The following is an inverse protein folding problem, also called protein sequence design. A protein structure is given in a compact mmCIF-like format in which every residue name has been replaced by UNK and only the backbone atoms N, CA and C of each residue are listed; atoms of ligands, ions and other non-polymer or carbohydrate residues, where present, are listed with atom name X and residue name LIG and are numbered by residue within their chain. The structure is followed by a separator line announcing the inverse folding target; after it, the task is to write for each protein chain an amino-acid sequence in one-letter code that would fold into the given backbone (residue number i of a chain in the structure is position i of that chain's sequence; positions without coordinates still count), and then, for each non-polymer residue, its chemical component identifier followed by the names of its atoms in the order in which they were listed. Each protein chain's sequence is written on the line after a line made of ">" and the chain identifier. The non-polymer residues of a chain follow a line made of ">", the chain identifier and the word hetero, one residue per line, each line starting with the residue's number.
data_IF_555581528032
#
_entry.id   IF_555581528032
#
_cell.length_a   1.000
_cell.length_b   1.000
_cell.length_c   1.000
_cell.angle_alpha   90.00
_cell.angle_beta   90.00
_cell.angle_gamma   90.00
#
_symmetry.space_group_name_H-M   'P 1'
#
loop_
_entity.id
_entity.type
_entity.pdbx_description
1 polymer ?
#
# COMPACT_ATOMS: atom_id res chain seq x y z
N UNK A 1 7.59 35.24 15.59
CA UNK A 1 7.34 34.88 14.15
C UNK A 1 5.69 34.85 13.93
N UNK A 2 5.59 35.62 12.90
CA UNK A 2 4.65 36.00 12.59
C UNK A 2 3.69 35.22 11.59
N UNK A 3 2.79 34.50 12.04
CA UNK A 3 2.11 33.49 10.92
C UNK A 3 1.88 34.16 9.89
N UNK A 4 1.96 34.16 8.47
CA UNK A 4 1.71 34.65 7.54
C UNK A 4 0.27 33.93 7.31
N UNK A 5 -1.09 34.45 7.24
CA UNK A 5 -2.22 33.43 7.38
C UNK A 5 -2.95 34.10 5.70
N UNK A 6 -2.26 34.81 5.17
CA UNK A 6 -2.72 35.34 3.63
C UNK A 6 -2.23 34.40 2.39
N UNK A 7 -1.55 33.19 2.78
CA UNK A 7 -1.14 32.22 1.79
C UNK A 7 -1.65 30.93 2.73
N UNK A 8 -2.01 30.84 3.90
CA UNK A 8 -2.61 29.76 4.51
C UNK A 8 -4.02 29.02 4.00
N UNK A 9 -3.54 27.74 4.01
CA UNK A 9 -4.30 26.43 3.43
C UNK A 9 -5.55 26.75 4.51
N UNK A 10 -6.72 27.02 4.21
CA UNK A 10 -8.03 27.19 4.98
C UNK A 10 -8.37 25.93 4.94
N UNK A 11 -8.81 25.21 6.12
CA UNK A 11 -9.74 23.78 6.26
C UNK A 11 -11.15 24.45 6.41
N UNK A 12 -11.64 23.49 5.58
CA UNK A 12 -13.00 23.88 4.78
C UNK A 12 -13.90 23.32 6.27
N UNK A 13 -13.98 23.43 7.36
CA UNK A 13 -14.71 23.07 8.57
C UNK A 13 -16.13 22.24 8.10
N UNK A 14 -17.00 21.22 8.58
CA UNK A 14 -18.58 20.81 7.81
C UNK A 14 -18.38 21.00 6.51
N UNK A 15 -17.44 21.28 5.53
CA UNK A 15 -17.98 20.90 4.48
C UNK A 15 -17.28 20.04 3.52
N UNK A 16 -16.19 19.16 4.49
CA UNK A 16 -15.60 17.75 4.07
C UNK A 16 -16.17 16.86 4.99
N UNK A 17 -16.85 15.55 4.18
CA UNK A 17 -16.89 15.59 3.23
C UNK A 17 -18.30 15.95 2.60
N UNK A 18 -17.94 16.37 1.11
CA UNK A 18 -19.42 16.89 0.67
C UNK A 18 -20.44 16.30 0.38
N UNK A 19 -21.01 17.03 0.61
CA UNK A 19 -22.64 16.48 0.64
C UNK A 19 -23.79 16.19 -0.39
N UNK A 20 -23.06 16.62 -1.32
CA UNK A 20 -23.61 16.77 -2.91
C UNK A 20 -22.40 16.29 -3.71
N UNK A 21 -21.98 14.99 -4.17
CA UNK A 21 -20.73 15.18 -5.68
C UNK A 21 -21.90 15.70 -7.16
N UNK A 22 -20.94 16.31 -7.82
CA UNK A 22 -20.95 16.53 -8.97
C UNK A 22 -21.05 15.49 -9.98
N UNK A 23 -21.50 14.35 -10.07
CA UNK A 23 -21.31 12.92 -10.83
C UNK A 23 -20.70 13.08 -11.97
N UNK A 24 -20.91 14.36 -12.88
CA UNK A 24 -21.29 14.99 -14.21
C UNK A 24 -19.67 15.23 -14.71
N UNK A 25 -19.02 16.02 -13.50
CA UNK A 25 -17.53 16.00 -13.40
C UNK A 25 -16.76 14.94 -13.52
N UNK A 26 -16.89 13.91 -12.87
CA UNK A 26 -15.91 12.89 -13.04
C UNK A 26 -16.38 11.22 -13.65
N UNK A 27 -17.71 11.66 -13.91
CA UNK A 27 -18.61 9.86 -14.74
C UNK A 27 -17.49 8.84 -15.52
N UNK A 28 -16.92 10.24 -16.40
CA UNK A 28 -16.30 9.49 -17.68
C UNK A 28 -14.92 9.13 -16.99
N UNK A 29 -13.95 9.29 -16.21
CA UNK A 29 -13.00 9.20 -15.64
C UNK A 29 -13.87 7.68 -14.68
N UNK A 30 -14.33 7.66 -14.03
CA UNK A 30 -15.01 6.69 -13.30
C UNK A 30 -15.80 5.17 -14.17
N UNK A 31 -16.27 5.45 -15.19
CA UNK A 31 -16.27 4.44 -16.04
C UNK A 31 -15.07 4.00 -16.98
N UNK A 32 -13.98 5.12 -16.83
CA UNK A 32 -12.91 4.31 -17.09
C UNK A 32 -11.93 3.87 -16.34
N UNK A 33 -12.13 4.17 -15.01
CA UNK A 33 -11.21 3.42 -14.13
C UNK A 33 -12.05 2.27 -13.67
N UNK A 34 -13.49 1.90 -13.86
CA UNK A 34 -13.94 0.72 -13.51
C UNK A 34 -13.86 -0.49 -14.56
N UNK A 35 -13.72 0.02 -15.99
CA UNK A 35 -13.42 -0.66 -17.33
C UNK A 35 -11.83 -1.25 -16.83
N UNK A 36 -11.06 -0.53 -17.03
CA UNK A 36 -9.81 -0.89 -16.39
C UNK A 36 -9.28 -1.64 -15.36
N UNK A 37 -10.09 -1.31 -14.31
CA UNK A 37 -10.18 -2.12 -13.00
C UNK A 37 -10.56 -3.86 -13.30
N UNK A 38 -12.22 -3.68 -13.90
CA UNK A 38 -12.34 -5.34 -14.46
C UNK A 38 -11.56 -6.01 -15.13
N UNK A 39 -10.95 -5.45 -16.30
CA UNK A 39 -10.05 -6.15 -17.14
C UNK A 39 -8.98 -6.15 -16.54
N UNK A 40 -8.40 -5.94 -15.39
CA UNK A 40 -7.33 -6.43 -14.53
C UNK A 40 -7.74 -7.27 -13.63
N UNK A 41 -8.59 -7.29 -13.58
CA UNK A 41 -9.15 -8.64 -12.35
C UNK A 41 -9.52 -9.62 -13.80
N UNK A 42 -10.28 -9.48 -14.35
CA UNK A 42 -9.92 -10.75 -15.31
C UNK A 42 -8.59 -11.26 -15.49
N UNK A 43 -7.57 -10.62 -16.02
CA UNK A 43 -6.70 -10.93 -16.22
C UNK A 43 -5.66 -11.56 -15.44
N UNK A 44 -5.99 -11.10 -14.11
CA UNK A 44 -5.48 -11.91 -13.02
C UNK A 44 -6.26 -13.16 -12.49
N UNK A 45 -7.50 -13.38 -12.48
CA UNK A 45 -8.68 -14.57 -12.86
C UNK A 45 -8.46 -15.09 -13.57
N UNK A 46 -7.60 -15.35 -15.13
CA UNK A 46 -7.91 -15.95 -15.93
C UNK A 46 -5.63 -16.80 -15.63
N UNK A 47 -5.41 -15.71 -14.74
CA UNK A 47 -3.95 -16.68 -14.87
C UNK A 47 -3.31 -17.36 -13.76
N UNK A 48 -2.70 -18.54 -14.39
CA UNK A 48 -2.89 -20.04 -13.56
C UNK A 48 -1.84 -19.80 -11.99
N UNK A 49 -1.31 -19.28 -12.10
CA UNK A 49 -0.48 -18.70 -10.66
C UNK A 49 0.25 -16.73 -10.82
N UNK A 50 -1.18 -15.60 -10.66
CA UNK A 50 -1.40 -14.44 -10.30
C UNK A 50 -0.24 -13.94 -9.64
N UNK A 51 0.48 -14.55 -8.51
CA UNK A 51 1.43 -14.22 -7.57
C UNK A 51 2.74 -14.35 -8.27
N UNK A 52 3.48 -14.86 -9.27
CA UNK A 52 4.48 -14.41 -10.14
C UNK A 52 3.93 -12.93 -10.46
N UNK A 53 3.09 -12.43 -10.81
CA UNK A 53 3.19 -11.06 -11.37
C UNK A 53 2.50 -9.82 -9.98
N UNK A 54 1.75 -10.40 -9.08
CA UNK A 54 1.90 -9.48 -7.64
C UNK A 54 2.99 -9.74 -6.82
N UNK A 55 3.49 -10.61 -6.60
CA UNK A 55 5.19 -10.83 -5.28
C UNK A 55 5.64 -9.67 -5.96
N UNK A 56 6.30 -9.36 -7.31
CA UNK A 56 6.80 -8.48 -7.29
C UNK A 56 6.73 -6.89 -7.15
N UNK A 57 5.11 -6.32 -7.65
CA UNK A 57 4.66 -5.27 -7.26
C UNK A 57 4.59 -5.20 -5.78
N UNK A 58 4.61 -6.01 -5.39
CA UNK A 58 4.21 -5.76 -3.56
C UNK A 58 5.65 -5.67 -3.24
N UNK A 59 6.64 -6.11 -3.62
CA UNK A 59 7.70 -5.80 -3.35
C UNK A 59 8.08 -3.98 -3.48
N UNK A 60 7.81 -3.91 -5.01
CA UNK A 60 8.04 -2.45 -5.59
C UNK A 60 7.44 -1.65 -4.62
N UNK A 61 5.83 -1.79 -4.25
CA UNK A 61 5.08 -1.29 -3.94
C UNK A 61 5.48 -0.57 -2.38
N UNK A 62 5.60 -1.61 -1.48
CA UNK A 62 6.56 -1.33 -0.29
C UNK A 62 7.46 -0.41 -0.09
N UNK A 63 9.07 -0.78 -1.11
CA UNK A 63 10.02 0.07 -1.17
C UNK A 63 9.46 1.48 -1.68
N UNK A 64 8.82 1.81 -2.75
CA UNK A 64 7.91 3.16 -3.25
C UNK A 64 7.68 3.78 -1.44
N UNK A 65 6.56 3.31 -0.99
CA UNK A 65 5.86 3.61 0.03
C UNK A 65 6.89 3.82 1.65
N UNK A 66 7.93 2.81 1.66
CA UNK A 66 8.45 3.07 2.61
C UNK A 66 9.73 4.54 2.49
N UNK A 67 10.15 4.70 1.06
CA UNK A 67 10.84 5.94 0.97
C UNK A 67 10.11 6.91 0.81
N UNK A 68 8.81 7.19 0.30
CA UNK A 68 7.97 8.08 1.02
C UNK A 68 7.92 8.79 2.51
N UNK A 69 8.11 7.59 3.32
CA UNK A 69 7.86 8.31 4.46
C UNK A 69 9.64 8.69 5.24
N UNK A 70 10.38 8.22 4.19
CA UNK A 70 12.00 8.72 4.14
C UNK A 70 12.66 7.30 4.69
N UNK A 71 12.39 6.16 5.11
CA UNK A 71 12.59 5.25 4.68
C UNK A 71 13.86 4.76 3.53
N UNK A 72 15.06 4.97 3.58
CA UNK A 72 15.62 4.45 2.41
C UNK A 72 16.21 2.75 2.58
N UNK A 73 15.03 2.11 1.45
CA UNK A 73 15.67 0.48 1.19
C UNK A 73 15.48 0.39 -0.37
N UNK A 74 16.55 -0.32 -0.51
CA UNK A 74 16.61 -0.54 -1.88
C UNK A 74 15.66 -2.22 -2.38
N UNK A 75 15.34 -2.54 -3.65
CA UNK A 75 14.96 -3.66 -4.03
C UNK A 75 15.52 -4.67 -3.56
N UNK A 76 16.80 -4.15 -4.25
CA UNK A 76 17.98 -5.66 -4.34
C UNK A 76 18.20 -5.89 -2.63
N UNK A 77 18.30 -4.88 -1.41
CA UNK A 77 18.76 -5.23 -0.46
C UNK A 77 17.27 -5.94 0.12
N UNK A 78 16.00 -5.72 -0.22
CA UNK A 78 15.03 -6.75 -0.09
C UNK A 78 14.96 -8.50 -0.58
N UNK A 79 15.45 -8.07 -1.79
CA UNK A 79 15.02 -9.68 -2.19
C UNK A 79 16.88 -10.43 -1.68
N UNK A 80 17.36 -9.74 -1.32
CA UNK A 80 18.55 -10.74 -1.05
C UNK A 80 18.46 -11.01 0.73
N UNK A 81 17.89 -10.28 1.65
CA UNK A 81 17.67 -10.42 2.63
C UNK A 81 16.05 -12.07 2.66
N UNK A 82 15.39 -12.00 1.62
CA UNK A 82 14.37 -13.18 1.63
C UNK A 82 15.11 -14.13 1.15
N UNK A 83 15.77 -13.82 0.11
CA UNK A 83 16.98 -14.94 -0.11
C UNK A 83 17.69 -15.74 0.97
N UNK A 84 18.14 -14.98 1.86
CA UNK A 84 19.21 -15.36 3.05
C UNK A 84 18.63 -16.02 3.88
N UNK A 85 17.35 -15.10 4.57
CA UNK A 85 16.24 -15.62 5.49
C UNK A 85 15.18 -16.43 5.49
N UNK A 86 15.00 -17.69 4.11
CA UNK A 86 13.52 -17.98 4.02
C UNK A 86 12.36 -17.50 4.65
N UNK A 87 12.08 -16.49 4.46
CA UNK A 87 10.91 -15.84 5.29
C UNK A 87 10.63 -15.13 6.67
N UNK A 88 11.51 -15.96 7.94
CA UNK A 88 12.27 -15.48 8.91
C UNK A 88 12.26 -13.73 8.97
N UNK A 89 12.15 -12.56 10.03
CA UNK A 89 12.56 -11.89 10.29
C UNK A 89 13.65 -12.21 11.60
N UNK A 90 14.43 -12.59 10.88
CA UNK A 90 15.15 -12.74 12.34
C UNK A 90 16.42 -11.32 12.82
N UNK A 91 16.75 -11.22 13.44
CA UNK A 91 17.38 -9.72 14.23
C UNK A 91 19.40 -10.32 13.41
N UNK A 92 19.62 -9.99 12.34
CA UNK A 92 20.53 -10.60 11.76
C UNK A 92 21.63 -9.05 12.12
N UNK A 93 22.64 -9.14 12.90
CA UNK A 93 23.78 -8.05 13.43
C UNK A 93 24.32 -7.16 12.01
N UNK A 94 23.48 -7.26 10.95
CA UNK A 94 24.38 -6.40 9.82
C UNK A 94 23.01 -6.44 8.74
N UNK A 95 22.14 -5.93 8.75
CA UNK A 95 20.90 -5.40 8.32
C UNK A 95 20.71 -4.28 8.56
N UNK A 96 20.49 -3.50 7.86
CA UNK A 96 19.71 -2.05 7.98
C UNK A 96 18.25 -2.11 8.39
N UNK A 97 18.00 -1.10 9.35
CA UNK A 97 16.98 -1.25 10.48
C UNK A 97 15.42 -1.04 9.11
N UNK A 98 16.13 -0.03 8.26
CA UNK A 98 15.21 0.73 7.18
C UNK A 98 14.78 -0.78 6.34
N UNK A 99 15.62 -2.07 5.96
CA UNK A 99 15.28 -3.30 5.55
C UNK A 99 14.66 -3.88 6.05
N UNK A 100 14.46 -4.09 7.34
CA UNK A 100 14.14 -4.96 7.68
C UNK A 100 12.34 -4.05 8.41
N UNK A 101 12.36 -2.60 8.47
CA UNK A 101 11.27 -2.22 8.61
C UNK A 101 9.58 -2.55 6.90
N UNK A 102 10.65 -2.02 6.08
CA UNK A 102 10.35 -2.29 4.73
C UNK A 102 9.68 -4.06 4.72
N UNK A 103 10.75 -4.64 5.00
CA UNK A 103 9.98 -6.10 5.08
C UNK A 103 8.88 -6.30 6.18
N UNK A 104 8.81 -5.95 7.09
CA UNK A 104 7.80 -5.76 7.92
C UNK A 104 6.39 -4.94 7.41
N UNK A 105 6.53 -4.36 7.21
CA UNK A 105 5.40 -3.32 6.35
C UNK A 105 4.97 -4.32 5.21
N UNK A 106 6.01 -4.76 4.30
CA UNK A 106 5.35 -6.08 3.01
C UNK A 106 4.53 -7.15 3.71
N UNK A 107 4.87 -7.75 4.80
CA UNK A 107 4.87 -8.63 5.83
C UNK A 107 3.14 -8.46 6.36
N UNK A 108 2.74 -7.17 6.97
CA UNK A 108 1.95 -6.71 7.67
C UNK A 108 0.57 -6.70 6.36
N UNK A 109 1.17 -5.91 4.77
CA UNK A 109 0.24 -6.45 4.24
C UNK A 109 -0.43 -7.73 3.52
N UNK A 110 0.62 -8.77 3.39
CA UNK A 110 0.42 -9.84 3.20
C UNK A 110 -0.56 -10.45 4.12
N UNK A 111 -0.82 -10.24 5.42
CA UNK A 111 -1.21 -11.08 6.32
C UNK A 111 -2.48 -10.07 6.75
N UNK A 112 -2.76 -9.20 6.12
CA UNK A 112 -3.89 -7.87 5.88
C UNK A 112 -4.53 -8.86 5.02
N UNK A 113 -3.94 -9.01 3.42
CA UNK A 113 -4.73 -9.61 2.64
C UNK A 113 -4.96 -10.93 2.91
N UNK A 114 -4.49 -12.00 3.70
CA UNK A 114 -5.13 -12.94 4.08
C UNK A 114 -6.07 -13.15 4.82
N UNK A 115 -6.17 -12.23 6.09
CA UNK A 115 -7.62 -12.10 6.53
C UNK A 115 -8.49 -11.68 5.91
N UNK A 116 -8.39 -10.16 4.98
CA UNK A 116 -9.63 -9.97 3.91
C UNK A 116 -10.04 -11.54 2.70
N UNK A 117 -9.44 -12.13 3.07
CA UNK A 117 -9.57 -13.02 2.03
C UNK A 117 -10.52 -13.99 2.53
N UNK A 118 -10.22 -14.18 3.91
CA UNK A 118 -11.05 -15.60 4.81
C UNK A 118 -12.51 -14.50 5.50
N UNK A 119 -12.47 -13.26 4.87
CA UNK A 119 -13.80 -12.60 5.20
C UNK A 119 -13.61 -11.52 6.35
N UNK A 120 -12.73 -11.32 6.82
CA UNK A 120 -12.94 -10.38 7.67
C UNK A 120 -12.76 -8.79 7.50
N UNK A 121 -13.38 -8.03 7.92
CA UNK A 121 -13.75 -6.95 7.45
C UNK A 121 -12.68 -5.87 8.16
N UNK A 122 -11.96 -4.87 7.02
CA UNK A 122 -11.04 -3.41 8.00
C UNK A 122 -11.43 -3.13 8.54
N UNK A 123 -11.23 -3.11 9.83
CA UNK A 123 -11.11 -2.96 11.28
C UNK A 123 -10.38 -1.90 11.90
N UNK A 124 -9.98 -1.53 12.71
CA UNK A 124 -8.98 -1.00 13.41
C UNK A 124 -8.54 -2.32 14.51
N UNK A 125 -9.31 -3.17 15.20
CA UNK A 125 -8.39 -4.21 15.61
C UNK A 125 -7.96 -4.89 14.30
N UNK A 126 -8.06 -5.60 13.14
CA UNK A 126 -7.15 -6.05 12.22
C UNK A 126 -6.19 -4.93 11.83
N UNK A 127 -6.10 -3.71 11.94
CA UNK A 127 -5.04 -2.87 11.93
C UNK A 127 -3.81 -2.89 12.64
N UNK A 128 -4.13 -2.81 14.48
CA UNK A 128 -3.74 -3.21 15.03
C UNK A 128 -3.15 -4.55 16.06
N UNK A 129 -3.82 -5.23 14.97
CA UNK A 129 -3.07 -7.06 14.81
C UNK A 129 -2.11 -7.38 13.62
N UNK A 130 -2.05 -6.12 12.72
CA UNK A 130 -0.75 -6.39 11.87
C UNK A 130 0.48 -5.85 12.68
#
# INVERSE_FOLDING_TARGET
>A
MELDLENAVHYHYDQFPPKQLNYENFVDGLIKATDAIARYDQMLKNMHNSEILLAPLRNQEAVISSRMEGTVSTMDEILKYEADHEGEAEDTPNVRSEVIETILYQRALKAAQGAMNDGYPISQSMIKAI
#
